data_IF_605455321216
#
_entry.id   IF_605455321216
#
_cell.length_a   1.000
_cell.length_b   1.000
_cell.length_c   1.000
_cell.angle_alpha   90.00
_cell.angle_beta   90.00
_cell.angle_gamma   90.00
#
_symmetry.space_group_name_H-M   'P 1'
#
loop_
_entity.id
_entity.type
_entity.pdbx_description
1 polymer ?
#
# COMPACT_ATOMS: atom_id res chain seq x y z
N UNK A 1 2.64 33.64 10.26
CA UNK A 1 2.65 33.10 8.85
C UNK A 1 1.44 32.56 8.20
N UNK A 2 0.99 33.01 7.48
CA UNK A 2 -0.11 32.39 7.20
C UNK A 2 -0.67 30.89 6.54
N UNK A 3 -2.01 30.62 6.88
CA UNK A 3 -1.67 28.71 6.37
C UNK A 3 -1.69 28.63 5.24
N UNK A 4 -1.49 29.72 4.31
CA UNK A 4 -1.48 28.97 2.55
C UNK A 4 0.57 29.08 2.31
N UNK A 5 1.39 29.89 3.65
CA UNK A 5 2.40 29.95 3.64
C UNK A 5 2.82 28.79 3.75
N UNK A 6 2.24 28.27 5.13
CA UNK A 6 2.64 27.06 5.70
C UNK A 6 2.37 25.94 4.97
N UNK A 7 1.38 25.98 4.15
CA UNK A 7 1.35 24.59 3.23
C UNK A 7 2.66 24.61 2.29
N UNK A 8 2.56 25.87 2.07
CA UNK A 8 3.43 25.49 0.39
C UNK A 8 5.02 25.40 1.24
N UNK A 9 5.31 25.50 2.18
CA UNK A 9 6.68 25.08 3.26
C UNK A 9 6.16 23.82 2.97
N UNK A 10 5.04 22.94 3.74
CA UNK A 10 4.94 21.83 3.92
C UNK A 10 5.42 20.73 2.55
N UNK A 11 5.02 21.45 1.96
CA UNK A 11 4.31 20.63 0.23
C UNK A 11 6.10 20.35 -0.01
N UNK A 12 6.98 21.52 0.18
CA UNK A 12 8.23 21.71 -0.27
C UNK A 12 9.48 20.59 0.70
N UNK A 13 8.95 20.57 1.87
CA UNK A 13 9.85 19.55 2.96
C UNK A 13 9.44 18.69 3.15
N UNK A 14 8.03 17.77 2.50
CA UNK A 14 7.50 16.43 2.89
C UNK A 14 7.42 16.20 1.05
N UNK A 15 7.73 16.51 0.19
CA UNK A 15 7.99 16.55 -1.42
C UNK A 15 6.27 15.61 -1.58
N UNK A 16 5.23 16.71 -1.46
CA UNK A 16 4.06 16.49 -1.43
C UNK A 16 3.37 17.03 -2.30
N UNK A 17 2.25 16.74 -3.27
CA UNK A 17 1.33 17.77 -4.08
C UNK A 17 0.34 17.94 -3.32
N UNK A 18 -0.35 19.09 -3.70
CA UNK A 18 -1.17 19.87 -2.84
C UNK A 18 -2.68 19.34 -2.54
N UNK A 19 -2.88 18.24 -3.81
CA UNK A 19 -4.03 17.30 -3.39
C UNK A 19 -3.98 16.26 -2.64
N UNK A 20 -2.94 15.88 -2.12
CA UNK A 20 -2.33 14.99 -1.26
C UNK A 20 -2.35 15.73 0.29
N UNK A 21 -2.00 16.61 0.09
CA UNK A 21 -2.43 17.49 1.37
C UNK A 21 -3.65 17.38 1.72
N UNK A 22 -4.21 18.12 0.76
CA UNK A 22 -6.16 18.56 0.82
C UNK A 22 -6.75 17.06 1.47
N UNK A 23 -6.58 15.99 0.49
CA UNK A 23 -7.20 14.84 1.29
C UNK A 23 -6.66 14.26 2.77
N UNK A 24 -5.07 14.57 2.71
CA UNK A 24 -4.77 14.34 4.25
C UNK A 24 -5.23 14.77 5.41
N UNK A 25 -5.59 16.21 4.94
CA UNK A 25 -6.11 17.58 6.23
C UNK A 25 -7.67 17.01 5.69
N UNK A 26 -8.51 16.85 5.26
CA UNK A 26 -9.96 16.25 4.93
C UNK A 26 -10.76 17.69 4.99
N UNK A 27 -9.86 18.61 4.66
CA UNK A 27 -10.39 19.85 3.87
C UNK A 27 -10.68 20.27 2.84
N UNK A 28 -11.99 21.02 1.81
CA UNK A 28 -11.82 21.42 0.97
C UNK A 28 -10.87 22.96 0.60
N UNK A 29 -10.33 22.42 -0.85
CA UNK A 29 -9.22 23.59 -1.66
C UNK A 29 -9.72 24.94 -0.93
N UNK A 30 -10.94 25.62 -1.02
CA UNK A 30 -11.19 26.44 -0.31
C UNK A 30 -10.84 27.13 1.00
N UNK A 31 -11.49 26.24 1.86
CA UNK A 31 -11.33 26.05 3.32
C UNK A 31 -9.61 26.56 3.68
N UNK A 32 -8.73 25.29 2.68
CA UNK A 32 -7.22 25.72 3.21
C UNK A 32 -6.24 26.67 2.57
N UNK A 33 -6.90 27.71 1.01
CA UNK A 33 -6.17 27.99 0.44
C UNK A 33 -6.72 29.64 0.17
N UNK A 34 -7.95 29.65 0.48
CA UNK A 34 -8.48 31.35 0.20
C UNK A 34 -9.16 31.65 1.78
N UNK A 35 -10.17 30.96 2.46
CA UNK A 35 -10.62 31.44 3.68
C UNK A 35 -9.89 31.21 4.85
N UNK A 36 -8.31 30.07 5.16
CA UNK A 36 -7.99 29.60 6.05
C UNK A 36 -8.50 29.47 6.91
N UNK A 37 -9.96 28.56 7.50
CA UNK A 37 -10.74 28.68 8.72
C UNK A 37 -9.89 28.27 9.81
N UNK A 38 -10.20 28.47 11.05
CA UNK A 38 -9.79 27.65 12.02
C UNK A 38 -10.06 26.31 12.18
N UNK A 39 -10.41 25.66 12.21
CA UNK A 39 -10.96 24.29 11.40
C UNK A 39 -9.79 23.51 10.78
N UNK A 40 -9.23 24.37 9.83
CA UNK A 40 -8.28 23.91 8.65
C UNK A 40 -6.55 24.63 9.08
N UNK A 41 -6.50 25.22 9.99
CA UNK A 41 -5.73 25.56 10.76
C UNK A 41 -5.65 24.79 11.83
N UNK A 42 -6.49 24.36 12.85
CA UNK A 42 -6.44 23.18 13.84
C UNK A 42 -5.62 22.00 12.95
N UNK A 43 -6.72 21.49 12.01
CA UNK A 43 -6.06 19.94 11.21
C UNK A 43 -4.60 20.24 10.59
N UNK A 44 -4.08 21.35 10.06
CA UNK A 44 -3.01 21.55 9.66
C UNK A 44 -1.83 21.40 10.87
N UNK A 45 -2.36 22.34 11.79
CA UNK A 45 -1.18 22.05 13.21
C UNK A 45 -1.28 20.62 13.53
N UNK A 46 -2.08 20.12 13.78
CA UNK A 46 -2.42 19.01 13.79
C UNK A 46 -1.78 17.73 13.24
N UNK A 47 -1.87 17.83 11.81
CA UNK A 47 -1.27 16.98 10.65
C UNK A 47 0.59 17.04 11.00
N UNK A 48 0.90 18.57 11.13
CA UNK A 48 2.24 18.99 10.71
C UNK A 48 2.93 19.78 11.25
N UNK A 49 2.02 20.47 12.43
CA UNK A 49 2.79 21.48 13.38
C UNK A 49 4.06 20.96 14.09
N UNK A 50 5.20 21.52 14.51
CA UNK A 50 6.09 21.32 15.42
C UNK A 50 5.74 21.22 16.55
N UNK A 51 6.71 20.45 17.36
CA UNK A 51 6.57 20.22 18.96
C UNK A 51 7.52 21.66 19.61
N UNK A 52 8.11 22.62 18.85
CA UNK A 52 8.26 23.95 19.59
C UNK A 52 7.71 24.75 19.86
N UNK A 53 6.41 24.65 20.29
CA UNK A 53 5.44 25.80 21.38
C UNK A 53 5.45 25.21 22.70
N UNK A 54 6.83 25.01 23.34
CA UNK A 54 6.60 24.71 25.16
C UNK A 54 7.07 26.19 25.48
N UNK A 55 7.45 27.20 24.46
CA UNK A 55 7.70 28.59 25.35
C UNK A 55 6.48 28.98 25.76
N UNK A 56 6.72 28.40 27.53
CA UNK A 56 5.96 29.25 28.11
C UNK A 56 6.25 30.81 28.45
N UNK A 57 4.84 31.39 28.10
CA UNK A 57 4.49 32.91 27.89
C UNK A 57 3.15 33.00 27.73
N UNK A 58 1.89 32.48 27.97
CA UNK A 58 0.68 32.62 27.84
C UNK A 58 -0.04 31.71 29.12
N UNK A 59 -0.34 32.79 30.28
CA UNK A 59 -1.02 32.09 31.24
C UNK A 59 -2.27 32.51 30.95
N UNK A 60 -3.15 31.98 30.39
CA UNK A 60 -4.63 31.43 30.86
C UNK A 60 -5.24 30.49 30.32
N UNK A 61 -5.29 29.62 30.74
CA UNK A 61 -6.51 28.48 30.70
C UNK A 61 -7.38 28.19 29.39
N UNK A 62 -7.33 27.76 27.64
CA UNK A 62 -7.43 27.30 26.44
C UNK A 62 -7.24 26.17 26.94
N UNK A 63 -5.96 25.59 27.17
CA UNK A 63 -5.10 24.09 26.77
C UNK A 63 -6.09 23.09 27.68
N UNK A 64 -7.44 23.34 28.36
CA UNK A 64 -8.36 22.30 28.92
C UNK A 64 -9.29 21.30 27.87
N UNK A 65 -9.84 22.66 27.12
CA UNK A 65 -11.27 22.54 26.22
C UNK A 65 -10.28 21.78 25.33
N UNK A 66 -9.55 22.21 24.65
CA UNK A 66 -8.74 21.64 23.21
C UNK A 66 -8.25 20.58 23.52
N UNK A 67 -7.54 20.10 24.39
CA UNK A 67 -7.76 18.74 25.21
C UNK A 67 -8.90 17.76 25.25
N UNK A 68 -10.12 18.00 25.60
CA UNK A 68 -11.09 17.23 25.96
C UNK A 68 -11.63 17.03 24.75
N UNK A 69 -11.72 18.10 23.51
CA UNK A 69 -12.29 17.88 22.08
C UNK A 69 -11.37 16.77 21.46
N UNK A 70 -10.26 16.79 21.76
CA UNK A 70 -9.80 15.86 21.19
C UNK A 70 -9.37 14.23 21.90
N UNK A 71 -9.83 14.08 22.78
CA UNK A 71 -10.10 13.04 23.49
C UNK A 71 -10.97 12.24 23.32
N UNK A 72 -11.72 13.13 22.28
CA UNK A 72 -13.39 12.01 21.88
C UNK A 72 -12.59 11.63 20.57
N UNK A 73 -11.46 11.60 19.89
CA UNK A 73 -10.82 10.81 18.80
C UNK A 73 -9.91 9.08 19.63
N UNK A 74 -9.94 9.47 21.02
CA UNK A 74 -9.21 7.95 21.95
C UNK A 74 -9.88 6.80 21.17
N UNK A 75 -11.45 6.58 21.30
CA UNK A 75 -11.71 5.15 20.85
C UNK A 75 -10.86 4.85 19.54
N UNK A 76 -10.87 5.58 18.81
CA UNK A 76 -10.38 5.68 16.94
C UNK A 76 -9.09 5.36 17.34
N UNK A 77 -8.05 6.17 18.19
CA UNK A 77 -6.77 5.99 17.84
C UNK A 77 -6.26 4.92 18.78
N UNK A 78 -7.44 3.90 19.38
CA UNK A 78 -6.79 2.94 20.21
C UNK A 78 -6.58 1.99 19.06
N UNK A 79 -7.13 1.94 18.15
CA UNK A 79 -7.56 0.89 16.83
C UNK A 79 -6.18 0.51 16.07
N UNK A 80 -5.77 2.03 16.32
CA UNK A 80 -3.87 1.56 15.72
C UNK A 80 -2.39 0.81 16.84
N UNK A 81 -2.07 0.03 16.36
CA UNK A 81 -1.19 -0.88 17.08
C UNK A 81 0.04 0.35 17.95
N UNK A 82 -0.87 1.07 18.68
CA UNK A 82 0.01 1.89 19.74
C UNK A 82 1.33 1.45 19.89
N UNK A 83 0.98 0.31 20.78
CA UNK A 83 2.53 -0.07 21.52
C UNK A 83 3.74 -0.55 20.58
N UNK A 84 3.64 -1.25 19.08
CA UNK A 84 4.32 -1.00 18.10
C UNK A 84 5.30 0.19 17.77
N UNK A 85 4.34 1.15 17.64
CA UNK A 85 4.59 2.75 17.23
C UNK A 85 5.28 3.41 18.25
N UNK A 86 5.02 2.91 19.57
CA UNK A 86 5.89 3.37 20.54
C UNK A 86 7.22 2.85 20.72
N UNK A 87 6.41 1.34 20.98
CA UNK A 87 8.56 0.69 20.81
C UNK A 87 9.45 0.85 19.64
N UNK A 88 8.93 1.18 18.30
CA UNK A 88 9.62 2.42 17.38
C UNK A 88 9.73 3.42 17.68
N UNK A 89 9.57 3.69 18.28
CA UNK A 89 9.77 5.67 18.54
C UNK A 89 8.97 5.67 17.69
N UNK A 90 8.51 6.14 17.08
CA UNK A 90 7.24 6.52 16.26
C UNK A 90 6.34 7.67 16.74
N UNK A 91 5.99 7.12 18.13
CA UNK A 91 5.20 8.00 18.50
C UNK A 91 5.79 8.14 20.60
N UNK A 92 5.55 8.94 20.95
CA UNK A 92 6.32 8.91 22.48
C UNK A 92 5.46 7.78 22.81
N UNK A 93 6.41 7.30 23.93
CA UNK A 93 6.74 5.82 24.43
C UNK A 93 5.31 6.51 25.64
N UNK A 94 5.19 7.30 26.19
CA UNK A 94 4.71 7.86 27.41
C UNK A 94 3.23 8.66 27.34
N UNK A 95 2.97 9.10 25.85
CA UNK A 95 1.62 9.86 25.43
C UNK A 95 0.16 9.32 25.67
N UNK A 96 -0.46 9.52 25.88
CA UNK A 96 -1.17 9.26 26.37
C UNK A 96 -2.72 10.73 26.45
N UNK A 97 -4.08 9.90 26.53
CA UNK A 97 -5.19 10.73 26.32
C UNK A 97 -4.94 12.08 25.09
N UNK A 98 -4.69 12.85 24.75
CA UNK A 98 -4.59 13.80 24.06
C UNK A 98 -3.48 13.69 23.55
N UNK A 99 -2.54 13.97 24.25
CA UNK A 99 -1.36 14.05 23.85
C UNK A 99 -0.73 12.64 22.49
N UNK A 100 -1.17 11.70 23.21
CA UNK A 100 -1.63 10.25 22.35
C UNK A 100 -2.63 10.39 21.00
N UNK A 101 -3.65 11.18 20.78
CA UNK A 101 -4.31 11.79 19.91
C UNK A 101 -3.64 12.68 18.69
N UNK A 102 -2.97 13.31 19.27
CA UNK A 102 -1.95 14.90 18.67
C UNK A 102 -0.66 13.87 18.05
N UNK A 103 -0.18 12.51 18.72
CA UNK A 103 1.23 11.94 18.47
C UNK A 103 0.58 10.99 16.99
N UNK A 104 -0.50 10.21 17.06
CA UNK A 104 -0.92 9.70 15.76
C UNK A 104 -1.20 10.20 14.72
N UNK A 105 -1.90 11.80 14.84
CA UNK A 105 -2.41 12.43 13.46
C UNK A 105 -1.07 12.76 12.89
N UNK A 106 -0.62 13.41 13.38
CA UNK A 106 0.96 13.86 13.82
C UNK A 106 1.90 12.48 12.44
N UNK A 107 1.35 11.81 13.07
CA UNK A 107 2.37 10.02 12.49
C UNK A 107 1.92 9.89 11.38
N UNK A 108 0.58 10.09 11.14
CA UNK A 108 -0.07 10.01 9.61
C UNK A 108 -0.38 11.18 9.29
N UNK A 109 0.17 12.10 9.52
CA UNK A 109 -0.15 13.31 8.73
C UNK A 109 -1.35 13.41 8.18
N UNK A 110 -2.52 13.54 9.07
CA UNK A 110 -3.68 13.13 8.52
C UNK A 110 -4.06 14.87 9.59
N UNK A 111 -5.02 15.44 9.20
CA UNK A 111 -5.84 16.42 9.90
C UNK A 111 -6.92 16.22 10.84
N UNK A 112 -7.85 14.95 10.39
CA UNK A 112 -8.64 14.75 10.94
C UNK A 112 -9.13 13.05 10.33
N UNK A 113 -10.40 12.35 10.56
CA UNK A 113 -10.95 11.41 10.10
C UNK A 113 -10.95 11.09 9.36
N UNK A 114 -12.12 12.36 8.30
CA UNK A 114 -12.22 12.35 7.24
C UNK A 114 -10.96 12.60 6.28
N UNK A 115 -9.91 13.31 6.72
CA UNK A 115 -8.52 13.01 6.15
C UNK A 115 -8.05 11.90 5.86
N UNK A 116 -7.91 11.12 7.16
CA UNK A 116 -7.77 9.63 6.99
C UNK A 116 -8.68 8.92 5.56
N UNK A 117 -9.69 8.80 6.15
CA UNK A 117 -10.48 7.80 5.00
C UNK A 117 -10.69 8.42 3.48
N UNK A 118 -10.04 9.81 3.51
CA UNK A 118 -9.96 10.62 2.03
C UNK A 118 -8.24 9.63 1.65
N UNK A 119 -7.69 9.84 2.34
CA UNK A 119 -6.14 9.10 1.83
C UNK A 119 -5.67 8.11 2.07
N UNK A 120 -6.42 7.39 3.36
CA UNK A 120 -5.71 5.65 3.76
C UNK A 120 -7.57 5.19 2.94
N UNK A 121 -8.27 5.51 2.06
CA UNK A 121 -9.30 5.06 1.38
C UNK A 121 -9.28 3.35 0.98
N UNK A 122 -8.38 2.63 0.66
CA UNK A 122 -7.66 1.54 0.21
C UNK A 122 -7.53 0.45 1.70
N UNK A 123 -7.76 1.12 2.44
CA UNK A 123 -7.40 0.01 3.85
C UNK A 123 -8.70 0.13 4.51
N UNK A 124 -9.60 0.60 3.98
CA UNK A 124 -11.44 1.06 4.64
C UNK A 124 -12.07 -0.33 4.21
N UNK A 125 -11.91 -1.14 3.46
CA UNK A 125 -12.45 -2.61 3.08
C UNK A 125 -12.05 -3.70 4.33
N UNK A 126 -10.73 -3.50 5.03
CA UNK A 126 -10.01 -4.84 5.61
C UNK A 126 -10.52 -4.45 7.26
N UNK A 127 -11.10 -5.30 8.03
CA UNK A 127 -11.19 -5.61 9.17
C UNK A 127 -10.27 -4.37 10.15
N UNK A 128 -8.81 -4.36 10.21
CA UNK A 128 -8.01 -3.59 10.57
C UNK A 128 -7.89 -2.39 9.52
N UNK A 129 -8.33 -1.35 9.56
CA UNK A 129 -7.77 -0.34 8.71
C UNK A 129 -6.60 0.72 9.42
N UNK A 130 -6.72 0.59 10.28
CA UNK A 130 -5.97 1.97 11.14
C UNK A 130 -4.62 1.36 11.32
N UNK A 131 -4.33 -0.17 11.29
CA UNK A 131 -3.23 -0.89 11.24
C UNK A 131 -2.57 -0.97 10.42
N UNK A 132 -3.24 -0.98 9.22
CA UNK A 132 -2.82 -1.34 7.27
C UNK A 132 -2.22 0.21 6.78
N UNK A 133 -3.10 0.84 7.26
CA UNK A 133 -2.71 2.62 6.97
C UNK A 133 -1.55 3.06 7.94
N UNK A 134 -1.15 2.44 9.12
CA UNK A 134 0.20 2.37 9.71
C UNK A 134 1.23 1.87 8.79
N UNK A 135 0.83 0.33 8.38
CA UNK A 135 1.39 -0.20 7.55
C UNK A 135 2.21 0.76 6.55
N UNK A 136 1.20 1.00 5.78
CA UNK A 136 1.77 2.18 4.91
C UNK A 136 2.37 2.93 4.38
N UNK A 137 2.12 3.97 6.00
CA UNK A 137 2.41 5.34 6.65
C UNK A 137 4.12 4.67 7.02
N UNK A 138 5.08 3.50 7.67
CA UNK A 138 5.67 3.17 7.63
C UNK A 138 7.09 3.32 6.53
N UNK A 139 6.34 2.91 5.08
CA UNK A 139 6.81 2.92 3.58
C UNK A 139 7.02 4.24 3.31
N UNK A 140 5.76 5.00 3.58
CA UNK A 140 6.12 6.17 3.39
C UNK A 140 7.12 7.28 3.67
N UNK A 141 7.28 7.40 4.85
CA UNK A 141 8.42 7.29 5.79
C UNK A 141 9.67 7.12 5.25
N UNK A 142 10.42 5.89 4.68
CA UNK A 142 11.12 5.24 3.60
C UNK A 142 11.43 5.67 2.15
N UNK A 143 10.37 6.54 1.78
CA UNK A 143 10.76 6.68 0.31
C UNK A 143 11.93 7.60 0.38
N UNK A 144 12.62 7.58 -0.67
CA UNK A 144 13.73 9.07 -0.74
C UNK A 144 12.71 9.88 -1.14
N UNK A 145 13.11 11.03 -0.82
CA UNK A 145 12.20 12.54 -1.13
C UNK A 145 13.25 13.16 -2.29
N UNK A 146 13.46 12.39 -2.80
CA UNK A 146 14.23 12.78 -4.45
C UNK A 146 13.34 14.03 -5.21
N UNK A 147 13.19 14.86 -5.87
CA UNK A 147 12.64 16.05 -6.14
C UNK A 147 12.30 15.52 -7.90
N UNK A 148 13.11 14.58 -8.50
CA UNK A 148 12.83 14.46 -9.57
C UNK A 148 11.53 13.91 -10.18
N UNK A 149 10.96 14.32 -10.88
CA UNK A 149 9.20 13.98 -11.59
C UNK A 149 9.44 12.83 -11.95
N UNK A 150 8.63 11.80 -11.84
CA UNK A 150 8.63 10.43 -12.99
C UNK A 150 8.00 10.52 -13.90
N UNK A 151 8.68 10.14 -15.04
CA UNK A 151 7.98 9.61 -16.35
C UNK A 151 8.21 8.50 -16.48
N UNK A 152 6.93 7.50 -16.32
CA UNK A 152 7.13 6.10 -16.64
C UNK A 152 7.42 6.13 -18.07
N UNK A 153 8.83 5.21 -18.40
CA UNK A 153 8.85 4.42 -20.01
C UNK A 153 8.02 3.35 -19.63
N UNK A 154 7.25 3.56 -20.49
CA UNK A 154 6.05 2.24 -20.49
C UNK A 154 7.12 1.44 -21.30
N UNK A 155 7.59 1.22 -22.34
CA UNK A 155 8.39 0.25 -22.99
C UNK A 155 9.37 -0.64 -21.80
N UNK A 156 10.11 0.04 -21.28
CA UNK A 156 10.99 -0.53 -20.02
C UNK A 156 10.34 -0.82 -18.93
N UNK A 157 9.29 -0.82 -18.58
CA UNK A 157 9.04 -1.10 -17.59
C UNK A 157 8.26 -2.79 -18.51
N UNK A 158 7.85 -2.54 -19.24
CA UNK A 158 6.69 -3.50 -20.21
C UNK A 158 8.68 -5.05 -19.94
N UNK A 159 9.59 -4.71 -20.50
CA UNK A 159 10.51 -5.28 -20.87
C UNK A 159 10.93 -5.49 -19.75
N UNK A 160 11.19 -5.10 -18.37
CA UNK A 160 11.64 -5.44 -17.02
C UNK A 160 10.48 -6.47 -16.66
N UNK A 161 9.43 -6.48 -16.84
CA UNK A 161 8.05 -7.58 -16.43
C UNK A 161 8.49 -8.90 -17.47
N UNK A 162 8.53 -8.69 -18.60
CA UNK A 162 9.15 -9.52 -19.08
C UNK A 162 10.24 -10.83 -19.12
N UNK A 163 11.32 -9.80 -18.63
CA UNK A 163 12.40 -10.40 -17.58
C UNK A 163 12.16 -11.10 -16.56
N UNK A 164 11.13 -10.54 -15.60
CA UNK A 164 11.11 -10.92 -14.53
C UNK A 164 10.21 -12.50 -14.43
N UNK A 165 9.45 -12.19 -15.77
CA UNK A 165 8.46 -13.51 -16.08
C UNK A 165 9.66 -14.57 -16.03
N UNK A 166 10.16 -14.82 -17.13
CA UNK A 166 10.77 -15.36 -17.79
C UNK A 166 12.25 -15.72 -17.09
N UNK A 167 12.46 -14.92 -16.02
CA UNK A 167 13.53 -15.20 -15.45
C UNK A 167 13.31 -16.80 -14.34
N UNK A 168 13.34 -18.10 -14.82
CA UNK A 168 12.55 -18.57 -13.61
C UNK A 168 13.38 -19.44 -12.69
N UNK A 169 14.66 -18.83 -12.95
CA UNK A 169 15.94 -19.63 -11.56
C UNK A 169 16.13 -18.67 -10.80
N UNK A 170 15.14 -17.22 -10.62
CA UNK A 170 15.36 -16.17 -9.67
C UNK A 170 14.40 -16.70 -8.26
N UNK A 171 14.78 -16.92 -7.45
CA UNK A 171 14.45 -17.22 -5.79
C UNK A 171 14.56 -16.45 -4.37
N UNK A 172 13.16 -16.82 -3.93
CA UNK A 172 13.85 -15.84 -2.63
C UNK A 172 14.39 -14.37 -2.95
N UNK A 173 15.15 -13.92 -1.75
CA UNK A 173 15.83 -12.61 -1.92
C UNK A 173 16.02 -12.29 -3.19
N UNK A 174 17.08 -13.31 -4.34
CA UNK A 174 17.03 -12.47 -5.26
C UNK A 174 16.33 -12.70 -6.06
N UNK A 175 15.09 -13.03 -6.13
CA UNK A 175 14.05 -12.52 -6.93
C UNK A 175 13.67 -11.04 -6.71
N UNK A 176 13.39 -11.04 -5.14
CA UNK A 176 13.01 -9.36 -4.77
C UNK A 176 14.04 -8.32 -5.12
N UNK A 177 15.31 -8.62 -4.73
CA UNK A 177 16.26 -7.36 -5.73
C UNK A 177 16.50 -7.64 -6.78
N UNK A 178 16.08 -8.26 -7.57
CA UNK A 178 16.05 -8.38 -9.23
C UNK A 178 14.96 -7.45 -9.17
N UNK A 179 13.87 -7.69 -9.13
CA UNK A 179 12.47 -6.67 -9.02
C UNK A 179 12.85 -5.62 -8.43
N UNK A 180 13.49 -5.25 -7.55
CA UNK A 180 13.63 -3.98 -6.99
C UNK A 180 14.47 -2.90 -7.65
N UNK A 181 15.38 -3.54 -8.57
CA UNK A 181 16.14 -3.32 -9.65
C UNK A 181 15.90 -2.47 -10.43
N UNK A 182 15.16 -3.40 -11.12
CA UNK A 182 14.53 -3.35 -12.43
C UNK A 182 13.11 -2.24 -12.18
N UNK A 183 12.72 -2.45 -10.93
CA UNK A 183 11.73 -1.84 -11.27
C UNK A 183 12.04 0.34 -10.68
N UNK A 184 13.37 0.49 -10.06
CA UNK A 184 13.88 1.44 -9.58
C UNK A 184 14.97 2.30 -10.82
N UNK A 185 15.07 1.13 -11.73
CA UNK A 185 15.68 1.72 -12.67
C UNK A 185 14.38 2.68 -13.84
N UNK A 186 13.44 2.02 -14.00
CA UNK A 186 12.00 2.69 -14.35
C UNK A 186 11.35 3.67 -13.35
N UNK A 187 11.98 4.16 -12.07
CA UNK A 187 11.94 5.36 -11.35
C UNK A 187 10.60 4.49 -10.42
N UNK A 188 10.35 4.12 -10.24
CA UNK A 188 9.10 2.91 -9.43
C UNK A 188 9.81 2.58 -8.16
N UNK A 189 9.46 2.86 -7.06
CA UNK A 189 10.77 2.79 -5.74
C UNK A 189 9.66 1.38 -4.86
N UNK A 190 10.68 0.88 -5.29
CA UNK A 190 10.27 -1.20 -4.80
C UNK A 190 10.79 -0.64 -3.00
N UNK A 191 9.51 -1.07 -1.80
CA UNK A 191 9.96 -1.14 -0.53
C UNK A 191 9.80 -2.54 -0.01
N UNK A 192 10.47 -2.97 0.79
CA UNK A 192 10.11 -3.89 1.72
C UNK A 192 9.95 -3.60 3.32
N UNK A 193 8.83 -3.72 4.19
CA UNK A 193 8.50 -2.92 4.72
C UNK A 193 7.88 -4.20 6.08
N UNK A 194 8.34 -3.99 7.29
CA UNK A 194 7.92 -5.01 8.22
C UNK A 194 6.47 -4.80 8.81
N UNK A 195 5.53 -5.72 8.60
CA UNK A 195 3.90 -5.50 8.53
C UNK A 195 4.10 -5.33 10.01
N UNK A 196 2.61 -4.75 10.69
CA UNK A 196 2.51 -4.92 11.92
C UNK A 196 1.40 -6.54 12.08
N UNK A 197 1.29 -7.08 13.27
CA UNK A 197 0.76 -8.39 12.97
C UNK A 197 -1.11 -7.90 13.40
N UNK A 198 -1.51 -8.51 11.78
CA UNK A 198 -3.00 -8.39 11.61
C UNK A 198 -3.13 -9.55 10.79
N UNK A 199 -4.77 -9.25 11.08
CA UNK A 199 -5.40 -9.93 9.68
C UNK A 199 -6.31 -9.33 9.21
N UNK A 200 -6.34 -9.06 7.96
CA UNK A 200 -5.63 -9.92 6.67
C UNK A 200 -4.69 -9.49 6.66
N UNK A 201 -3.37 -10.30 6.58
CA UNK A 201 -1.75 -10.19 6.67
C UNK A 201 -1.98 -9.29 5.29
N UNK A 202 -0.96 -8.08 5.06
CA UNK A 202 -0.65 -7.68 3.80
C UNK A 202 0.14 -8.46 2.85
N UNK A 203 -0.20 -8.18 1.15
CA UNK A 203 0.64 -8.74 0.47
C UNK A 203 1.45 -7.92 -0.48
N UNK A 204 0.40 -6.52 -0.93
CA UNK A 204 0.91 -5.58 -1.29
C UNK A 204 0.31 -4.39 -1.40
N UNK A 205 1.08 -3.22 -1.47
CA UNK A 205 0.26 -1.87 -1.09
C UNK A 205 1.35 -1.12 -2.25
N UNK A 206 0.31 -0.44 -3.05
CA UNK A 206 0.04 0.91 -3.87
C UNK A 206 0.12 1.98 -4.26
N UNK A 207 0.86 3.06 -4.37
CA UNK A 207 0.52 4.38 -3.86
C UNK A 207 1.54 5.08 -4.37
N UNK A 208 0.97 6.45 -4.47
CA UNK A 208 1.76 7.58 -4.74
C UNK A 208 2.32 8.43 -3.68
N UNK A 209 3.73 9.04 -3.78
CA UNK A 209 4.40 9.54 -2.68
C UNK A 209 4.66 11.09 -3.36
N UNK A 210 3.85 12.15 -3.28
CA UNK A 210 4.35 13.07 -4.48
C UNK A 210 3.80 12.95 -6.14
N UNK A 211 4.91 12.34 -6.81
CA UNK A 211 4.96 12.39 -8.01
C UNK A 211 5.53 10.57 -8.53
N UNK A 212 6.05 10.22 -7.25
CA UNK A 212 6.47 8.89 -7.57
C UNK A 212 5.72 7.70 -6.94
N UNK A 213 5.80 6.68 -7.89
CA UNK A 213 4.86 5.01 -7.30
C UNK A 213 5.76 4.86 -6.58
N UNK A 214 5.07 4.11 -5.90
CA UNK A 214 6.09 3.35 -4.53
C UNK A 214 4.39 1.65 -4.64
N UNK A 215 5.73 0.69 -4.92
CA UNK A 215 5.05 -0.48 -4.83
C UNK A 215 5.80 -0.98 -3.22
N UNK A 216 4.83 -1.22 -2.15
CA UNK A 216 5.64 -1.87 -0.88
C UNK A 216 5.04 -3.36 -0.53
N UNK A 217 5.65 -3.81 -0.09
CA UNK A 217 5.89 -5.32 0.21
C UNK A 217 6.31 -5.47 1.32
N UNK A 218 5.51 -6.49 2.16
CA UNK A 218 5.74 -6.75 3.83
C UNK A 218 7.30 -7.65 3.23
N UNK A 219 7.84 -7.70 4.63
CA UNK A 219 9.04 -8.22 4.61
C UNK A 219 8.55 -10.42 4.85
N UNK A 220 7.45 -10.43 5.44
CA UNK A 220 7.24 -11.72 5.56
C UNK A 220 6.93 -12.56 4.35
N UNK A 221 7.52 -13.60 4.53
CA UNK A 221 7.61 -14.42 3.01
C UNK A 221 5.90 -15.56 2.53
N UNK A 222 5.75 -14.87 1.29
CA UNK A 222 4.99 -14.93 0.36
C UNK A 222 5.13 -16.26 -0.34
N UNK A 223 4.31 -16.76 -1.07
CA UNK A 223 5.31 -17.51 -2.26
C UNK A 223 5.57 -16.64 -3.99
N UNK A 224 6.17 -16.68 -4.82
CA UNK A 224 6.64 -16.68 -5.71
C UNK A 224 5.63 -16.53 -6.44
N UNK A 225 4.44 -16.87 -7.20
CA UNK A 225 3.37 -16.91 -8.07
C UNK A 225 2.36 -15.55 -7.16
N UNK A 226 2.60 -15.21 -5.89
CA UNK A 226 1.68 -14.38 -5.62
C UNK A 226 2.14 -12.90 -5.43
N UNK A 227 3.79 -13.33 -5.12
CA UNK A 227 4.74 -11.97 -5.09
C UNK A 227 4.38 -11.34 -6.63
N UNK A 228 4.69 -12.37 -8.02
CA UNK A 228 4.64 -11.51 -9.00
C UNK A 228 3.07 -11.25 -9.39
N UNK A 229 2.26 -12.02 -9.36
CA UNK A 229 0.89 -11.48 -9.30
C UNK A 229 0.78 -10.02 -8.39
N UNK A 230 0.84 -9.45 -7.34
CA UNK A 230 0.83 -8.66 -6.88
C UNK A 230 1.63 -7.76 -7.52
N UNK A 231 3.20 -8.04 -7.74
CA UNK A 231 3.77 -6.87 -7.87
C UNK A 231 3.05 -6.78 -9.56
N UNK A 232 2.93 -7.10 -10.77
CA UNK A 232 2.20 -7.09 -12.01
C UNK A 232 1.07 -6.04 -11.58
N UNK A 233 0.41 -6.29 -10.94
CA UNK A 233 -1.38 -5.72 -11.21
C UNK A 233 -0.68 -4.49 -10.18
N UNK A 234 0.23 -4.45 -9.26
CA UNK A 234 0.45 -2.69 -8.85
C UNK A 234 1.51 -2.05 -10.07
N UNK A 235 1.94 -2.66 -10.85
CA UNK A 235 2.62 -2.02 -12.32
C UNK A 235 1.62 -1.63 -13.20
N UNK A 236 0.76 -2.46 -12.99
CA UNK A 236 -0.63 -2.30 -13.87
C UNK A 236 -1.24 -0.76 -13.56
N UNK A 237 -1.46 -0.14 -12.35
CA UNK A 237 -1.62 1.21 -11.52
C UNK A 237 -1.23 2.17 -12.46
N UNK A 238 0.34 1.58 -11.84
CA UNK A 238 1.42 2.92 -12.49
C UNK A 238 1.27 3.23 -14.38
N UNK A 239 1.24 1.87 -14.88
CA UNK A 239 0.59 2.27 -16.59
C UNK A 239 -0.32 3.09 -16.72
N UNK A 240 -1.54 2.33 -16.45
CA UNK A 240 -2.85 2.81 -16.72
C UNK A 240 -3.72 3.55 -16.48
N UNK A 241 -3.76 3.85 -14.86
CA UNK A 241 -4.26 4.72 -13.91
C UNK A 241 -3.57 5.60 -13.75
N UNK A 242 -4.87 6.81 -13.53
CA UNK A 242 -4.06 8.20 -13.12
C UNK A 242 -3.22 8.16 -11.98
N UNK A 243 -2.39 9.04 -11.60
CA UNK A 243 -1.91 9.60 -10.76
C UNK A 243 -2.95 10.05 -9.32
N UNK A 244 -2.29 8.99 -8.07
CA UNK A 244 -3.12 9.03 -7.17
C UNK A 244 -3.93 7.81 -6.93
N UNK A 245 -4.48 6.75 -7.92
CA UNK A 245 -4.80 5.84 -7.73
C UNK A 245 -3.54 5.09 -6.33
N UNK A 246 -4.20 3.91 -6.06
CA UNK A 246 -3.86 3.67 -4.49
C UNK A 246 -4.39 2.23 -4.34
N UNK A 247 -3.60 1.23 -4.35
CA UNK A 247 -4.57 -0.33 -4.47
C UNK A 247 -4.16 -1.05 -2.75
N UNK A 248 -4.14 -1.56 -2.42
CA UNK A 248 -3.57 -2.65 -1.10
C UNK A 248 -4.69 -4.17 -0.98
N UNK A 249 -3.47 -4.98 -1.43
CA UNK A 249 -3.92 -6.73 -1.77
C UNK A 249 -3.64 -7.07 -0.07
N UNK A 250 -4.63 -7.84 0.48
CA UNK A 250 -4.67 -8.83 1.16
C UNK A 250 -4.47 -10.47 1.00
N UNK A 251 -3.58 -11.12 1.84
CA UNK A 251 -3.47 -12.40 1.76
C UNK A 251 -4.73 -12.78 2.70
N UNK A 252 -5.32 -13.83 1.51
CA UNK A 252 -6.84 -14.40 2.25
C UNK A 252 -5.78 -15.63 3.00
N UNK A 253 -5.76 -15.47 4.20
CA UNK A 253 -6.01 -16.66 5.30
C UNK A 253 -7.55 -16.95 5.52
N UNK A 254 -7.75 -18.17 4.91
CA UNK A 254 -9.00 -18.49 5.34
C UNK A 254 -10.36 -18.44 6.69
N UNK A 255 -10.38 -16.74 6.26
CA UNK A 255 -11.94 -16.43 6.42
C UNK A 255 -12.96 -17.01 5.76
N UNK A 256 -13.75 -17.42 6.72
CA UNK A 256 -14.97 -18.14 5.99
C UNK A 256 -15.58 -17.32 5.17
N UNK A 257 -15.92 -17.99 4.00
CA UNK A 257 -16.63 -16.76 3.48
C UNK A 257 -17.82 -16.40 3.64
N UNK A 258 -18.39 -16.61 4.81
CA UNK A 258 -19.23 -15.19 5.87
C UNK A 258 -18.70 -14.21 6.80
N UNK A 259 -17.57 -14.09 6.57
CA UNK A 259 -16.46 -13.17 7.46
C UNK A 259 -16.17 -11.60 6.06
N UNK A 260 -16.48 -12.30 5.03
CA UNK A 260 -15.55 -11.49 4.30
C UNK A 260 -16.29 -9.73 4.30
N UNK A 261 -15.37 -8.74 4.37
CA UNK A 261 -16.95 -7.51 4.34
C UNK A 261 -16.99 -7.30 3.43
N UNK A 262 -18.31 -7.33 2.74
CA UNK A 262 -19.28 -7.14 1.38
C UNK A 262 -18.73 -7.46 0.71
N UNK A 263 -19.46 -9.18 -0.01
CA UNK A 263 -18.89 -9.45 -1.27
C UNK A 263 -19.53 -8.82 -2.40
N UNK A 264 -20.37 -8.19 -2.41
CA UNK A 264 -21.08 -7.06 -3.20
C UNK A 264 -20.66 -5.41 -3.54
N UNK A 265 -19.37 -5.04 -3.32
CA UNK A 265 -19.01 -4.29 -3.52
C UNK A 265 -18.28 -4.46 -5.14
N UNK A 266 -18.44 -4.44 -6.21
CA UNK A 266 -18.23 -4.37 -7.59
C UNK A 266 -16.79 -3.95 -7.55
N UNK A 267 -15.66 -4.69 -7.92
CA UNK A 267 -14.45 -4.24 -8.51
C UNK A 267 -14.37 -2.78 -9.29
N UNK A 268 -13.87 -1.77 -8.79
CA UNK A 268 -13.66 -1.06 -9.70
C UNK A 268 -13.00 -1.24 -11.21
N UNK A 269 -13.94 -0.63 -12.01
CA UNK A 269 -12.93 -1.06 -13.79
C UNK A 269 -11.51 -1.34 -13.63
N UNK A 270 -10.67 -0.17 -12.89
CA UNK A 270 -9.61 0.09 -12.33
C UNK A 270 -8.70 -1.00 -12.01
N UNK A 271 -9.40 -1.87 -10.85
CA UNK A 271 -9.12 -3.44 -10.59
C UNK A 271 -9.20 -4.29 -11.22
N UNK A 272 -10.11 -4.51 -12.07
CA UNK A 272 -10.20 -5.18 -13.16
C UNK A 272 -9.36 -5.34 -14.48
N UNK A 273 -9.26 -4.28 -14.86
CA UNK A 273 -8.27 -4.14 -15.39
C UNK A 273 -6.67 -4.38 -14.97
N UNK A 274 -6.48 -3.86 -13.79
CA UNK A 274 -5.03 -3.98 -13.38
C UNK A 274 -4.68 -5.86 -13.25
N UNK A 275 -5.76 -6.56 -12.97
CA UNK A 275 -5.45 -8.02 -12.56
C UNK A 275 -5.53 -8.70 -13.61
N UNK A 276 -6.61 -8.17 -14.92
CA UNK A 276 -6.57 -9.03 -16.09
C UNK A 276 -4.88 -8.73 -16.62
N UNK A 277 -4.22 -7.38 -16.60
CA UNK A 277 -3.05 -6.99 -16.97
C UNK A 277 -2.06 -8.69 -16.22
N UNK A 278 -1.86 -8.29 -15.07
CA UNK A 278 -1.11 -9.17 -14.22
C UNK A 278 -1.61 -10.64 -14.94
N UNK A 279 -2.66 -10.91 -15.09
CA UNK A 279 -2.69 -11.93 -15.51
C UNK A 279 -2.19 -12.33 -16.93
N UNK A 280 -2.63 -11.89 -17.97
CA UNK A 280 -2.37 -11.93 -19.27
C UNK A 280 -0.58 -11.80 -19.25
N UNK A 281 -0.22 -10.99 -18.56
CA UNK A 281 1.22 -11.13 -18.66
C UNK A 281 2.00 -12.19 -17.93
N UNK A 282 1.51 -12.75 -16.95
CA UNK A 282 1.98 -13.90 -16.55
C UNK A 282 1.51 -15.43 -17.27
N UNK A 283 0.83 -15.33 -17.72
CA UNK A 283 0.39 -16.37 -18.35
C UNK A 283 -0.70 -16.08 -19.27
N UNK A 284 -0.80 -16.06 -20.73
CA UNK A 284 -1.50 -15.26 -21.61
C UNK A 284 -3.17 -16.54 -21.92
N UNK A 285 -3.62 -16.34 -22.54
CA UNK A 285 -5.46 -16.93 -22.53
C UNK A 285 -4.67 -17.92 -23.73
N UNK A 286 -3.97 -18.05 -24.78
CA UNK A 286 -3.15 -18.97 -25.50
C UNK A 286 -2.11 -20.34 -24.40
N UNK A 287 -1.53 -19.67 -23.55
CA UNK A 287 -1.00 -20.26 -22.82
C UNK A 287 -1.77 -21.66 -21.76
N UNK A 288 -2.52 -20.91 -21.48
CA UNK A 288 -3.57 -21.37 -20.49
C UNK A 288 -4.45 -22.30 -20.96
N UNK A 289 -5.06 -21.90 -21.91
CA UNK A 289 -5.77 -23.13 -23.14
C UNK A 289 -4.87 -23.96 -23.66
N UNK A 290 -3.58 -23.90 -24.18
CA UNK A 290 -2.77 -25.10 -24.50
C UNK A 290 -2.62 -26.44 -23.23
N UNK A 291 -2.36 -25.60 -21.50
CA UNK A 291 -2.23 -25.98 -20.43
C UNK A 291 -3.40 -27.08 -20.42
N UNK A 292 -4.77 -26.28 -20.46
CA UNK A 292 -6.07 -26.97 -20.17
C UNK A 292 -6.31 -28.12 -20.93
N UNK A 293 -6.25 -27.94 -22.40
CA UNK A 293 -5.88 -28.98 -23.66
C UNK A 293 -5.30 -29.74 -23.39
N UNK A 294 -4.76 -30.23 -22.77
CA UNK A 294 -3.45 -31.12 -22.68
C UNK A 294 -3.73 -32.60 -21.77
N UNK A 295 -5.19 -31.99 -20.68
CA UNK A 295 -5.75 -32.75 -20.10
C UNK A 295 -5.09 -33.42 -18.66
N UNK A 296 -3.46 -33.37 -18.48
CA UNK A 296 -3.03 -34.19 -17.48
C UNK A 296 -2.55 -32.81 -16.67
N UNK A 297 -2.98 -31.68 -16.52
CA UNK A 297 -2.63 -30.64 -16.09
C UNK A 297 -2.67 -30.54 -14.29
N UNK A 298 -3.08 -31.62 -14.05
CA UNK A 298 -3.01 -32.13 -12.19
C UNK A 298 -1.68 -33.60 -12.45
N UNK A 299 -0.88 -33.47 -13.34
CA UNK A 299 0.53 -34.01 -13.38
C UNK A 299 1.57 -33.75 -13.03
N UNK A 300 2.53 -33.51 -11.67
CA UNK A 300 3.75 -32.89 -12.35
C UNK A 300 4.49 -32.64 -13.27
N UNK A 301 4.59 -33.73 -14.06
CA UNK A 301 5.40 -33.52 -15.10
C UNK A 301 4.94 -32.77 -16.60
N UNK A 302 3.40 -32.85 -16.58
CA UNK A 302 2.59 -31.92 -17.36
C UNK A 302 3.13 -30.45 -16.87
N UNK A 303 3.44 -29.94 -15.31
CA UNK A 303 3.48 -28.67 -15.00
C UNK A 303 4.90 -28.10 -15.00
N UNK A 304 5.80 -29.23 -15.01
CA UNK A 304 7.01 -29.14 -15.28
C UNK A 304 7.11 -28.74 -16.92
N UNK A 305 6.47 -29.81 -17.60
CA UNK A 305 7.00 -29.31 -19.29
C UNK A 305 6.78 -28.15 -19.51
N UNK A 306 5.09 -27.63 -19.15
CA UNK A 306 4.83 -26.74 -20.00
C UNK A 306 5.24 -25.11 -18.66
N UNK A 307 5.90 -25.36 -18.00
CA UNK A 307 6.91 -24.14 -17.14
C UNK A 307 7.92 -24.06 -18.08
N UNK A 308 8.65 -25.01 -18.36
CA UNK A 308 10.24 -25.24 -19.49
C UNK A 308 9.58 -24.10 -21.06
N UNK A 309 8.31 -24.98 -21.92
CA UNK A 309 7.70 -24.59 -22.80
C UNK A 309 7.56 -22.96 -22.20
N UNK A 310 6.58 -22.42 -22.00
CA UNK A 310 6.16 -20.93 -21.59
C UNK A 310 7.33 -20.26 -20.94
N UNK A 311 8.44 -20.96 -20.46
CA UNK A 311 9.51 -19.99 -19.49
C UNK A 311 8.60 -19.28 -18.63
N UNK A 312 7.90 -19.97 -18.38
CA UNK A 312 7.49 -19.92 -16.71
C UNK A 312 7.46 -20.06 -15.35
N UNK A 313 7.45 -19.58 -14.13
CA UNK A 313 7.45 -20.54 -12.95
C UNK A 313 6.44 -21.49 -12.67
N UNK A 314 6.67 -22.70 -12.47
CA UNK A 314 5.66 -23.62 -12.21
C UNK A 314 4.59 -23.04 -11.09
N UNK A 315 5.00 -22.65 -10.17
CA UNK A 315 3.85 -22.09 -8.92
C UNK A 315 3.05 -21.22 -9.67
N UNK A 316 2.96 -20.44 -11.37
CA UNK A 316 2.29 -19.19 -11.69
C UNK A 316 1.04 -20.42 -12.59
N UNK A 317 1.68 -21.34 -12.92
CA UNK A 317 0.59 -22.16 -13.23
C UNK A 317 0.21 -23.04 -12.88
N UNK A 318 0.28 -23.56 -11.29
CA UNK A 318 -0.41 -24.08 -10.20
C UNK A 318 -1.28 -22.84 -9.89
N UNK A 319 -1.15 -21.84 -9.72
CA UNK A 319 -1.93 -20.92 -8.91
C UNK A 319 -2.77 -20.40 -9.77
N UNK A 320 -2.63 -20.38 -11.11
CA UNK A 320 -3.77 -19.86 -11.93
C UNK A 320 -4.81 -21.33 -12.53
N UNK A 321 -4.27 -22.45 -12.48
CA UNK A 321 -5.33 -23.27 -12.26
C UNK A 321 -6.18 -23.54 -11.31
N UNK A 322 -5.90 -23.20 -9.70
CA UNK A 322 -6.50 -22.93 -8.56
C UNK A 322 -7.46 -21.70 -8.60
N UNK A 323 -7.08 -20.62 -9.48
CA UNK A 323 -8.05 -19.52 -9.49
C UNK A 323 -8.76 -19.97 -10.22
N UNK A 324 -8.93 -20.83 -11.14
CA UNK A 324 -9.94 -21.32 -11.99
C UNK A 324 -10.96 -22.89 -11.73
N UNK A 325 -10.87 -23.19 -10.35
CA UNK A 325 -11.01 -24.34 -10.17
C UNK A 325 -10.29 -25.73 -10.63
N UNK A 326 -9.69 -26.10 -11.52
CA UNK A 326 -9.26 -26.62 -12.26
C UNK A 326 -8.89 -27.65 -11.23
N UNK A 327 -7.90 -27.13 -10.26
CA UNK A 327 -6.92 -28.13 -9.23
C UNK A 327 -7.59 -27.91 -7.50
N UNK A 328 -7.48 -28.48 -6.93
CA UNK A 328 -7.50 -28.00 -5.25
C UNK A 328 -6.89 -27.06 -4.65
N UNK A 329 -7.19 -26.36 -3.69
CA UNK A 329 -5.85 -25.45 -2.99
C UNK A 329 -5.13 -26.33 -2.29
N UNK A 330 -5.51 -27.49 -1.78
CA UNK A 330 -4.22 -27.98 -0.78
C UNK A 330 -3.50 -29.26 -1.93
N UNK A 331 -3.52 -29.16 -2.97
CA UNK A 331 -3.12 -29.59 -4.21
C UNK A 331 -1.39 -29.92 -3.57
N UNK A 332 -0.55 -31.33 -4.11
CA UNK A 332 0.74 -31.37 -3.99
C UNK A 332 1.43 -30.94 -4.70
N UNK A 333 1.05 -30.35 -5.65
CA UNK A 333 1.52 -29.45 -6.59
C UNK A 333 1.84 -27.96 -6.07
N UNK A 334 1.32 -27.67 -4.96
CA UNK A 334 1.90 -26.33 -3.76
C UNK A 334 3.59 -26.53 -3.64
N UNK A 335 4.03 -27.52 -3.86
CA UNK A 335 5.59 -27.80 -3.99
C UNK A 335 6.16 -26.98 -4.84
N UNK A 336 5.51 -26.40 -5.85
CA UNK A 336 6.42 -25.56 -6.97
C UNK A 336 5.95 -24.29 -6.59
N UNK A 337 5.20 -23.69 -5.31
CA UNK A 337 5.11 -22.34 -5.04
C UNK A 337 6.31 -22.09 -4.01
N UNK A 338 7.25 -21.60 -4.25
CA UNK A 338 8.40 -21.27 -3.49
C UNK A 338 8.61 -19.82 -3.00
N UNK A 339 9.01 -19.93 -1.76
CA UNK A 339 9.07 -18.55 -0.59
C UNK A 339 9.57 -18.05 -1.76
N UNK A 340 9.09 -16.57 -1.55
CA UNK A 340 10.25 -15.45 -1.53
C UNK A 340 10.59 -14.42 -0.39
#
# INVERSE_FOLDING_TARGET
MSLKESIKQIQKREHITQDELIRRLGYPRSCLMERGTTEANTAFKLAFGNNETNNASDTQNPKSQDSKELEKFLPWVRKFPIRALQNKGLIPANAKNAELVRAVFRFMQIGSIVGFNNYYSVTLQSSNPQTLAAWIRLGELRVNRSTTDFTPDQDAILANLKFLRKNVFLHGQSLRNTAREALHNCGIEFLEVEPFLTAPTPICAFYWRGYRPVIQFPTTKIDDSKFLEALFHAVAHVLYHPLRTSCLQLGNHAMPIAAQPNPSAAKSVQEIEAEKFAQDMLLSEAEECELICCGRFNERRCIQHFSGVFHVRPGILVERLQQQGKIKRNSLLNDFKIAV
#
